data_IF_499569712239
#
_entry.id   IF_499569712239
#
_cell.length_a   1.000
_cell.length_b   1.000
_cell.length_c   1.000
_cell.angle_alpha   90.00
_cell.angle_beta   90.00
_cell.angle_gamma   90.00
#
_symmetry.space_group_name_H-M   'P 1'
#
loop_
_entity.id
_entity.type
_entity.pdbx_description
1 polymer ?
#
# COMPACT_ATOMS: atom_id res chain seq x y z
N UNK A 1 40.74 42.84 -12.00
CA UNK A 1 39.17 41.90 -11.36
C UNK A 1 39.61 40.91 -10.70
N UNK A 2 39.11 40.74 -9.91
CA UNK A 2 39.21 39.67 -8.52
C UNK A 2 38.29 38.33 -9.80
N UNK A 3 38.81 37.05 -9.88
CA UNK A 3 37.94 36.24 -10.40
C UNK A 3 36.87 35.69 -9.51
N UNK A 4 35.94 34.93 -10.38
CA UNK A 4 34.30 34.76 -9.47
C UNK A 4 34.52 33.85 -9.03
N UNK A 5 33.73 33.41 -7.81
CA UNK A 5 33.50 32.38 -7.17
C UNK A 5 33.52 30.68 -8.00
N UNK A 6 32.86 30.75 -8.67
CA UNK A 6 32.56 29.75 -9.69
C UNK A 6 34.13 29.27 -10.56
N UNK A 7 35.02 30.85 -11.30
CA UNK A 7 35.86 30.68 -11.45
C UNK A 7 37.22 29.82 -11.00
N UNK A 8 37.20 30.19 -9.63
CA UNK A 8 38.24 29.55 -8.84
C UNK A 8 37.89 27.99 -8.15
N UNK A 9 36.51 27.69 -8.28
CA UNK A 9 36.00 26.66 -7.82
C UNK A 9 36.59 25.38 -9.00
N UNK A 10 36.32 26.49 -10.66
CA UNK A 10 36.64 25.29 -12.03
C UNK A 10 37.82 25.03 -12.25
N UNK A 11 39.39 25.77 -11.29
CA UNK A 11 40.16 25.57 -11.76
C UNK A 11 40.72 24.54 -10.80
N UNK A 12 39.95 24.24 -10.10
CA UNK A 12 40.17 22.82 -8.96
C UNK A 12 39.78 22.04 -9.34
N UNK A 13 38.46 21.50 -10.30
CA UNK A 13 38.09 20.39 -10.66
C UNK A 13 38.60 19.90 -11.87
N UNK A 14 38.09 18.53 -11.86
CA UNK A 14 38.97 17.57 -13.27
C UNK A 14 38.14 18.14 -14.55
N UNK A 15 38.51 17.73 -15.74
CA UNK A 15 38.32 18.73 -16.89
C UNK A 15 36.89 18.29 -17.22
N UNK A 16 36.32 17.34 -17.30
CA UNK A 16 34.40 17.47 -17.21
C UNK A 16 33.87 18.20 -16.33
N UNK A 17 33.74 18.40 -15.15
CA UNK A 17 33.51 18.43 -13.85
C UNK A 17 33.74 20.43 -13.80
N UNK A 18 35.04 20.63 -14.17
CA UNK A 18 35.56 21.98 -14.54
C UNK A 18 34.38 23.23 -15.65
N UNK A 19 33.92 22.09 -16.48
CA UNK A 19 33.21 22.37 -17.63
C UNK A 19 31.67 22.97 -16.86
N UNK A 20 31.20 22.03 -16.02
CA UNK A 20 29.92 22.06 -15.82
C UNK A 20 29.89 23.41 -14.21
N UNK A 21 31.19 23.52 -13.77
CA UNK A 21 31.43 24.90 -12.95
C UNK A 21 31.20 26.00 -13.27
N UNK A 22 31.41 26.20 -14.85
CA UNK A 22 31.78 27.83 -15.44
C UNK A 22 29.96 27.80 -15.96
N UNK A 23 29.43 27.23 -15.76
CA UNK A 23 27.59 27.59 -15.45
C UNK A 23 27.11 27.47 -17.32
N UNK A 24 28.36 27.69 -18.49
CA UNK A 24 27.98 27.71 -19.66
C UNK A 24 27.28 25.87 -20.17
N UNK A 25 27.66 25.31 -19.65
CA UNK A 25 27.06 23.73 -20.22
C UNK A 25 25.56 23.74 -19.78
N UNK A 26 25.74 24.21 -18.47
CA UNK A 26 24.48 23.74 -17.21
C UNK A 26 23.35 24.33 -17.97
N UNK A 27 23.58 26.32 -18.40
CA UNK A 27 22.78 26.90 -19.01
C UNK A 27 21.90 26.38 -20.27
N UNK A 28 23.39 25.44 -21.39
CA UNK A 28 22.71 24.99 -22.57
C UNK A 28 21.86 23.34 -22.47
N UNK A 29 22.09 22.84 -21.63
CA UNK A 29 21.44 21.83 -20.42
C UNK A 29 20.31 22.03 -20.53
N UNK A 30 19.81 22.91 -19.78
CA UNK A 30 18.69 23.19 -19.57
C UNK A 30 17.94 24.10 -20.03
N UNK A 31 18.40 24.39 -21.16
CA UNK A 31 17.62 24.95 -22.40
C UNK A 31 17.22 24.17 -23.50
N UNK A 32 17.89 22.87 -23.39
CA UNK A 32 17.28 22.14 -24.48
C UNK A 32 16.45 21.24 -24.25
N UNK A 33 15.43 21.17 -24.46
CA UNK A 33 14.07 20.56 -23.87
C UNK A 33 14.14 18.63 -24.06
N UNK A 34 14.84 18.28 -25.23
CA UNK A 34 15.55 17.24 -25.47
C UNK A 34 16.23 15.98 -24.37
N UNK A 35 17.50 17.19 -23.90
CA UNK A 35 18.05 17.05 -22.79
C UNK A 35 17.44 16.71 -21.32
N UNK A 36 16.53 17.50 -21.14
CA UNK A 36 15.69 17.87 -19.79
C UNK A 36 14.80 16.92 -20.27
N UNK A 37 14.32 16.00 -21.03
CA UNK A 37 13.08 14.78 -21.03
C UNK A 37 13.97 13.77 -20.97
N UNK A 38 15.25 13.49 -21.76
CA UNK A 38 16.30 12.34 -21.26
C UNK A 38 16.34 12.34 -20.13
N UNK A 39 16.99 13.45 -18.83
CA UNK A 39 17.34 13.34 -17.84
C UNK A 39 16.05 12.90 -16.51
N UNK A 40 14.99 13.51 -17.35
CA UNK A 40 13.82 13.05 -16.75
C UNK A 40 13.79 11.79 -16.50
N UNK A 41 13.65 11.07 -17.84
CA UNK A 41 13.26 9.63 -18.08
C UNK A 41 14.42 8.74 -17.23
N UNK A 42 15.50 8.98 -17.58
CA UNK A 42 16.75 8.43 -16.58
C UNK A 42 16.44 8.48 -14.93
N UNK A 43 16.33 9.62 -14.30
CA UNK A 43 15.96 9.62 -12.95
C UNK A 43 14.61 9.21 -12.78
N UNK A 44 13.79 8.96 -13.69
CA UNK A 44 12.33 8.06 -13.42
C UNK A 44 13.00 6.67 -13.46
N UNK A 45 13.80 6.36 -14.32
CA UNK A 45 14.20 4.73 -14.12
C UNK A 45 15.29 4.55 -12.88
N UNK A 46 15.76 5.41 -12.44
CA UNK A 46 16.71 5.34 -11.39
C UNK A 46 16.23 5.37 -10.24
N UNK A 47 15.13 6.23 -9.73
CA UNK A 47 14.43 6.21 -8.60
C UNK A 47 13.42 5.04 -8.77
N UNK A 48 13.04 4.35 -9.73
CA UNK A 48 12.02 2.85 -10.14
C UNK A 48 13.06 1.56 -9.36
N UNK A 49 14.40 1.90 -10.05
CA UNK A 49 15.41 1.23 -9.92
C UNK A 49 15.95 1.29 -7.48
N UNK A 50 15.65 2.44 -7.40
CA UNK A 50 16.02 2.76 -6.00
C UNK A 50 14.95 2.35 -5.20
N UNK A 51 14.04 2.47 -5.40
CA UNK A 51 12.32 1.87 -4.94
C UNK A 51 12.32 0.35 -5.01
N UNK A 52 13.22 -0.43 -6.11
CA UNK A 52 13.00 -1.17 -5.80
C UNK A 52 14.18 -2.23 -4.98
N UNK A 53 15.25 -1.88 -4.80
CA UNK A 53 16.49 -1.97 -4.09
C UNK A 53 15.87 -2.03 -2.98
N UNK A 54 15.72 -0.50 -2.60
CA UNK A 54 15.54 0.17 -1.22
C UNK A 54 14.50 -0.49 -0.45
N UNK A 55 13.48 -0.67 -0.76
CA UNK A 55 12.00 -1.67 -0.33
C UNK A 55 11.06 -1.13 0.65
N UNK A 56 10.61 0.02 0.31
CA UNK A 56 9.62 0.40 1.37
C UNK A 56 8.01 -0.06 1.99
N UNK A 57 7.98 -1.07 1.31
CA UNK A 57 6.96 -1.81 1.69
C UNK A 57 7.02 -3.16 2.03
N UNK A 58 6.86 -3.63 3.23
CA UNK A 58 7.27 -4.82 3.62
C UNK A 58 5.90 -5.88 3.44
N UNK A 59 6.23 -7.26 2.96
CA UNK A 59 5.18 -8.44 2.82
C UNK A 59 3.95 -8.25 3.77
N UNK A 60 4.45 -7.80 5.47
CA UNK A 60 4.36 -8.32 6.88
C UNK A 60 3.03 -6.97 6.05
N UNK A 61 3.30 -5.68 6.36
CA UNK A 61 2.79 -4.29 6.76
C UNK A 61 1.75 -4.58 5.32
N UNK A 62 1.30 -5.57 4.41
CA UNK A 62 0.17 -5.69 3.35
C UNK A 62 -0.43 -7.07 3.69
N UNK A 63 -0.46 -7.41 5.38
CA UNK A 63 -0.94 -8.67 5.30
C UNK A 63 -1.66 -8.39 6.75
N UNK A 64 -1.24 -6.83 7.59
CA UNK A 64 -2.06 -6.85 8.64
C UNK A 64 -3.90 -6.25 8.16
N UNK A 65 -4.75 -6.63 9.15
CA UNK A 65 -5.78 -6.57 8.77
C UNK A 65 -5.69 -4.61 9.25
N UNK A 66 -6.51 -3.97 8.06
CA UNK A 66 -6.32 -2.49 8.39
C UNK A 66 -8.12 -2.00 9.33
N UNK A 67 -9.30 -3.22 8.92
CA UNK A 67 -10.38 -2.93 9.37
C UNK A 67 -10.94 -3.80 9.09
N UNK A 68 -11.81 -4.29 10.59
CA UNK A 68 -12.80 -5.25 10.77
C UNK A 68 -13.89 -5.37 10.31
N UNK A 69 -14.49 -4.03 10.29
CA UNK A 69 -16.00 -3.77 10.10
C UNK A 69 -16.20 -3.10 8.32
N UNK A 70 -15.61 -2.82 7.56
CA UNK A 70 -15.72 -2.29 5.97
C UNK A 70 -15.43 -3.87 5.58
N UNK A 71 -16.02 -4.73 4.48
CA UNK A 71 -15.56 -5.86 3.43
C UNK A 71 -16.44 -5.84 2.35
N UNK A 72 -16.16 -5.46 0.96
CA UNK A 72 -15.03 -5.86 0.27
C UNK A 72 -14.91 -4.74 -0.77
N UNK A 73 -13.34 -4.09 -1.04
CA UNK A 73 -12.88 -3.68 -2.06
C UNK A 73 -13.39 -3.24 -3.58
N UNK A 74 -12.56 -3.00 -4.67
CA UNK A 74 -12.65 -2.24 -5.54
C UNK A 74 -14.40 -2.50 -6.18
N UNK A 75 -15.37 -1.18 -6.43
CA UNK A 75 -16.50 -1.04 -6.64
C UNK A 75 -17.59 -1.91 -6.09
N UNK A 76 -17.36 -2.82 -5.37
CA UNK A 76 -18.16 -3.58 -3.93
C UNK A 76 -18.30 -2.75 -2.48
N UNK A 77 -19.09 -2.35 -2.21
CA UNK A 77 -19.96 -2.22 -1.05
C UNK A 77 -19.69 -3.39 0.02
N UNK A 78 -19.16 -3.31 1.14
CA UNK A 78 -19.68 -4.32 1.75
C UNK A 78 -21.12 -4.79 1.83
N UNK A 79 -21.21 -6.06 1.68
CA UNK A 79 -22.48 -6.24 1.64
C UNK A 79 -23.32 -5.67 3.36
N UNK A 80 -24.63 -5.17 3.40
CA UNK A 80 -24.91 -4.98 4.27
C UNK A 80 -25.31 -5.89 5.75
N UNK A 81 -25.35 -7.13 5.15
CA UNK A 81 -25.12 -7.88 6.09
C UNK A 81 -23.58 -8.55 6.98
N UNK A 82 -22.58 -8.35 6.16
CA UNK A 82 -21.58 -8.85 6.52
C UNK A 82 -20.73 -7.59 7.76
N UNK A 83 -21.67 -6.07 7.20
CA UNK A 83 -20.98 -5.28 8.12
C UNK A 83 -21.66 -5.70 9.55
N UNK A 84 -23.01 -6.00 8.99
CA UNK A 84 -23.56 -6.26 10.71
C UNK A 84 -23.11 -7.38 11.55
N UNK A 85 -22.73 -8.19 10.55
CA UNK A 85 -22.12 -9.19 11.52
C UNK A 85 -20.73 -9.05 12.38
N UNK A 86 -19.90 -7.91 11.77
CA UNK A 86 -18.58 -7.51 12.26
C UNK A 86 -19.00 -6.41 13.18
N UNK A 87 -20.38 -5.36 13.08
CA UNK A 87 -20.54 -4.68 14.71
C UNK A 87 -21.36 -5.53 15.25
N UNK A 88 -22.08 -6.66 15.24
CA UNK A 88 -22.29 -7.98 16.15
C UNK A 88 -20.88 -8.35 16.68
N UNK A 89 -20.37 -8.82 16.35
CA UNK A 89 -19.63 -9.83 16.73
C UNK A 89 -18.29 -8.75 17.56
N UNK A 90 -18.34 -7.75 17.40
CA UNK A 90 -17.43 -6.33 18.27
C UNK A 90 -18.31 -6.21 19.13
N UNK A 91 -19.88 -6.10 19.25
CA UNK A 91 -20.46 -5.94 20.27
C UNK A 91 -20.64 -6.83 21.01
N UNK A 92 -20.87 -7.91 20.91
CA UNK A 92 -21.08 -9.45 21.46
C UNK A 92 -19.54 -9.42 22.70
N UNK A 93 -18.24 -9.18 22.03
CA UNK A 93 -17.12 -9.89 22.63
C UNK A 93 -17.02 -8.44 23.28
N UNK A 94 -17.48 -7.05 23.52
CA UNK A 94 -16.89 -5.81 24.12
C UNK A 94 -17.73 -6.42 26.01
N UNK A 95 -19.16 -7.06 25.48
CA UNK A 95 -20.28 -7.65 26.50
C UNK A 95 -19.95 -8.52 27.34
N UNK A 96 -19.20 -9.51 26.66
CA UNK A 96 -18.48 -10.75 27.13
C UNK A 96 -17.31 -10.32 27.92
N UNK A 97 -16.48 -9.16 27.48
CA UNK A 97 -15.08 -8.66 28.18
C UNK A 97 -15.78 -8.12 28.98
N UNK A 98 -16.86 -7.01 29.26
CA UNK A 98 -17.33 -6.25 30.17
C UNK A 98 -18.07 -7.49 31.70
N UNK A 99 -18.77 -8.64 31.15
CA UNK A 99 -19.18 -9.53 31.80
C UNK A 99 -17.94 -9.75 33.25
N UNK A 100 -16.60 -10.29 33.00
CA UNK A 100 -15.35 -10.48 33.72
C UNK A 100 -15.45 -9.36 35.01
N UNK A 101 -14.95 -10.05 35.95
CA UNK A 101 -14.66 -9.07 37.10
C UNK A 101 -13.39 -8.87 37.47
N UNK A 102 -12.28 -9.70 36.78
CA UNK A 102 -10.71 -9.47 36.78
C UNK A 102 -10.03 -8.82 35.53
N UNK A 103 -9.65 -7.30 36.13
CA UNK A 103 -9.25 -6.74 35.00
C UNK A 103 -8.16 -7.15 33.96
N UNK A 104 -7.36 -8.09 34.16
CA UNK A 104 -6.60 -8.54 33.07
C UNK A 104 -6.99 -9.36 31.96
N UNK A 105 -8.27 -10.18 32.43
CA UNK A 105 -8.72 -11.25 31.83
C UNK A 105 -9.71 -10.08 30.79
N UNK A 106 -10.27 -9.50 30.94
CA UNK A 106 -10.83 -8.35 30.41
C UNK A 106 -10.52 -7.68 29.35
N UNK A 107 -9.10 -7.32 29.76
CA UNK A 107 -8.06 -6.74 28.43
C UNK A 107 -7.86 -7.43 27.54
N UNK A 108 -7.47 -8.90 27.64
CA UNK A 108 -7.00 -10.18 26.89
C UNK A 108 -8.10 -10.72 26.48
N UNK A 109 -9.47 -10.91 26.48
CA UNK A 109 -10.39 -11.07 25.66
C UNK A 109 -11.19 -9.81 24.77
N UNK A 110 -10.92 -8.38 24.97
CA UNK A 110 -10.99 -7.03 24.29
C UNK A 110 -10.24 -6.81 22.80
N UNK A 111 -8.87 -8.04 22.77
CA UNK A 111 -8.11 -8.19 21.53
C UNK A 111 -8.60 -8.03 20.64
N UNK A 112 -9.73 -7.17 19.91
CA UNK A 112 -9.80 -7.20 18.83
C UNK A 112 -9.26 -6.59 17.86
N UNK A 113 -8.45 -7.70 17.20
CA UNK A 113 -7.09 -7.85 15.72
C UNK A 113 -7.13 -6.30 15.19
N UNK A 114 -8.03 -5.42 15.16
CA UNK A 114 -7.89 -3.90 14.22
C UNK A 114 -8.03 -3.12 14.92
N UNK A 115 -8.54 -2.91 16.17
CA UNK A 115 -7.99 -1.76 17.20
C UNK A 115 -8.33 -2.17 18.55
N UNK A 116 -7.54 -1.04 19.22
CA UNK A 116 -7.28 -1.37 20.76
C UNK A 116 -8.87 -0.92 21.36
N UNK A 117 -9.25 -1.00 22.43
CA UNK A 117 -10.27 -0.56 22.74
C UNK A 117 -10.07 0.84 23.81
N UNK A 118 -11.02 1.66 23.63
CA UNK A 118 -10.47 3.00 24.30
C UNK A 118 -10.61 2.35 25.54
N UNK A 119 -9.33 2.87 26.40
CA UNK A 119 -9.40 2.95 28.29
C UNK A 119 -9.74 3.75 28.52
N UNK A 120 -10.21 5.16 27.98
CA UNK A 120 -10.38 6.27 28.81
C UNK A 120 -11.45 6.30 29.14
N UNK A 121 -12.87 5.71 28.60
CA UNK A 121 -13.68 5.22 28.78
C UNK A 121 -14.19 4.84 30.12
N UNK A 122 -15.40 5.83 31.17
CA UNK A 122 -15.67 5.27 32.20
C UNK A 122 -16.79 3.84 31.92
N UNK A 123 -16.52 3.10 32.82
CA UNK A 123 -17.33 1.89 32.96
C UNK A 123 -18.97 2.15 32.67
N UNK A 124 -19.65 3.29 32.98
CA UNK A 124 -20.84 3.55 33.18
C UNK A 124 -21.14 4.02 31.24
N UNK A 125 -20.26 4.88 31.17
CA UNK A 125 -20.23 5.36 29.45
C UNK A 125 -20.20 4.05 28.72
N UNK A 126 -19.41 2.68 29.02
CA UNK A 126 -19.52 1.98 28.00
C UNK A 126 -20.79 1.02 27.77
N UNK A 127 -21.78 1.05 29.44
CA UNK A 127 -22.45 0.31 29.61
C UNK A 127 -23.84 1.10 28.88
N UNK A 128 -23.75 2.10 28.87
CA UNK A 128 -24.80 3.51 28.21
C UNK A 128 -25.04 2.86 26.35
N UNK A 129 -23.38 2.89 26.03
CA UNK A 129 -23.27 2.53 24.70
C UNK A 129 -23.63 1.18 24.16
N UNK A 130 -23.46 0.33 25.37
CA UNK A 130 -23.94 -0.98 25.09
C UNK A 130 -25.50 -0.91 25.40
N UNK A 131 -26.05 0.00 26.03
CA UNK A 131 -27.71 -0.11 26.30
C UNK A 131 -28.27 0.04 24.90
N UNK A 132 -27.30 1.15 24.05
CA UNK A 132 -28.03 1.93 22.93
C UNK A 132 -27.69 1.22 21.84
N UNK A 133 -26.16 0.48 21.94
CA UNK A 133 -26.22 -0.52 20.43
C UNK A 133 -26.80 -1.73 20.79
N UNK A 134 -27.28 -2.60 21.87
CA UNK A 134 -28.23 -3.67 21.85
C UNK A 134 -29.60 -3.88 20.93
N UNK A 135 -30.29 -2.43 21.26
CA UNK A 135 -31.57 -2.69 20.64
C UNK A 135 -31.49 -2.14 19.01
N UNK A 136 -30.70 -1.89 18.82
CA UNK A 136 -30.51 -1.41 17.41
C UNK A 136 -30.13 -3.14 16.82
N UNK A 137 -28.97 -3.35 17.42
CA UNK A 137 -28.82 -4.66 17.04
C UNK A 137 -30.14 -5.57 16.59
N UNK A 138 -30.78 -5.71 17.87
CA UNK A 138 -32.02 -6.71 17.68
C UNK A 138 -32.52 -6.25 16.17
N UNK A 139 -32.59 -4.98 16.32
CA UNK A 139 -33.63 -4.75 14.97
C UNK A 139 -33.21 -5.14 13.38
N UNK A 140 -31.38 -4.85 13.62
CA UNK A 140 -30.61 -5.30 11.97
C UNK A 140 -31.25 -7.01 12.53
N UNK A 141 -31.00 -7.71 13.49
CA UNK A 141 -31.23 -9.06 13.44
C UNK A 141 -32.09 -9.64 13.18
N UNK A 142 -33.37 -9.06 12.72
CA UNK A 142 -34.79 -9.02 12.89
C UNK A 142 -34.86 -8.84 11.15
N UNK A 143 -34.21 -8.28 10.63
CA UNK A 143 -34.53 -7.44 8.99
C UNK A 143 -33.83 -8.61 7.85
N UNK A 144 -32.64 -9.46 8.32
CA UNK A 144 -31.98 -10.55 8.23
C UNK A 144 -31.61 -9.90 6.13
N UNK A 145 -32.32 -10.46 5.52
CA UNK A 145 -32.23 -9.92 3.55
C UNK A 145 -32.87 -8.77 3.13
N UNK A 146 -33.82 -8.04 4.55
CA UNK A 146 -34.29 -6.80 4.12
C UNK A 146 -33.32 -5.98 4.04
N UNK A 147 -32.22 -6.03 4.89
CA UNK A 147 -31.93 -4.85 5.15
C UNK A 147 -30.38 -4.87 3.90
N UNK A 148 -30.50 -5.65 2.71
CA UNK A 148 -29.71 -5.07 1.75
C UNK A 148 -30.18 -4.18 0.38
N UNK A 149 -31.40 -4.14 0.70
CA UNK A 149 -32.59 -3.24 -0.02
C UNK A 149 -33.46 -2.31 0.67
N UNK A 150 -33.31 -1.96 2.41
CA UNK A 150 -34.21 -1.21 2.86
C UNK A 150 -33.22 0.03 3.21
N UNK A 151 -33.29 1.04 2.64
CA UNK A 151 -32.36 2.30 3.33
C UNK A 151 -32.31 3.00 4.76
N UNK A 152 -33.35 2.99 4.97
CA UNK A 152 -33.64 2.92 6.21
C UNK A 152 -33.16 2.57 7.72
N UNK A 153 -32.52 1.19 6.95
CA UNK A 153 -31.66 0.03 8.20
C UNK A 153 -30.39 0.57 7.78
N UNK A 154 -30.15 0.46 6.37
CA UNK A 154 -28.48 1.14 6.44
C UNK A 154 -28.07 2.01 7.31
N UNK A 155 -29.42 3.09 7.45
CA UNK A 155 -28.70 4.43 8.25
C UNK A 155 -28.51 3.61 10.04
N UNK A 156 -29.53 2.94 10.52
CA UNK A 156 -29.45 2.05 11.68
C UNK A 156 -28.25 1.76 11.31
N UNK A 157 -27.63 1.06 10.83
CA UNK A 157 -26.34 -0.01 10.51
C UNK A 157 -25.14 0.99 10.58
N UNK A 158 -25.61 2.24 10.08
CA UNK A 158 -24.39 3.12 10.20
C UNK A 158 -24.20 3.83 11.58
N UNK A 159 -25.32 3.84 12.00
CA UNK A 159 -25.54 4.39 13.57
C UNK A 159 -24.79 3.31 14.96
N UNK A 160 -25.31 1.83 14.30
CA UNK A 160 -24.64 1.10 14.97
C UNK A 160 -22.97 0.81 15.08
N UNK A 161 -22.74 0.89 13.68
CA UNK A 161 -20.76 0.62 13.54
C UNK A 161 -20.54 2.08 14.17
N UNK A 162 -21.19 3.50 13.89
CA UNK A 162 -20.28 4.73 14.76
C UNK A 162 -21.23 4.29 16.61
N UNK A 163 -21.63 3.65 16.82
CA UNK A 163 -21.70 3.35 18.66
C UNK A 163 -20.01 2.68 18.84
N UNK A 164 -20.29 1.39 17.78
CA UNK A 164 -19.24 0.51 18.41
C UNK A 164 -17.60 1.20 17.60
N UNK A 165 -17.69 2.24 16.87
CA UNK A 165 -16.52 3.47 16.69
C UNK A 165 -16.24 3.57 18.14
N UNK A 166 -17.30 4.51 18.79
CA UNK A 166 -16.76 5.33 20.17
C UNK A 166 -16.49 4.74 21.10
N UNK A 167 -16.47 3.19 21.23
CA UNK A 167 -15.44 2.23 22.26
C UNK A 167 -14.42 1.84 21.46
N UNK A 168 -14.00 2.20 20.68
CA UNK A 168 -12.72 2.02 20.11
C UNK A 168 -12.05 3.22 20.61
N UNK A 169 -10.27 3.43 20.26
CA UNK A 169 -9.72 4.41 20.12
C UNK A 169 -9.70 5.32 19.33
N UNK A 170 -9.88 6.48 19.33
CA UNK A 170 -10.33 7.41 18.27
C UNK A 170 -8.94 7.47 17.46
N UNK A 171 -8.81 7.46 16.13
CA UNK A 171 -8.03 8.02 14.97
C UNK A 171 -7.38 8.92 15.44
N UNK A 172 -5.72 9.01 15.69
CA UNK A 172 -5.00 10.25 15.51
C UNK A 172 -5.47 11.25 13.78
N UNK A 173 -5.75 12.38 13.72
CA UNK A 173 -5.71 12.90 12.33
C UNK A 173 -4.59 12.07 11.37
N UNK A 174 -3.07 12.22 11.70
CA UNK A 174 -3.03 11.00 11.05
C UNK A 174 -3.19 10.15 10.19
N UNK A 175 -3.21 9.41 11.34
CA UNK A 175 -3.89 7.63 10.78
C UNK A 175 -4.85 7.72 10.25
N UNK A 176 -5.91 8.85 10.73
CA UNK A 176 -7.34 8.84 9.39
C UNK A 176 -6.65 9.28 8.11
N UNK A 177 -5.88 10.33 7.73
CA UNK A 177 -5.69 10.12 6.49
C UNK A 177 -4.77 8.98 6.22
N UNK A 178 -3.88 8.33 6.89
CA UNK A 178 -3.49 6.81 6.24
C UNK A 178 -4.37 6.13 5.93
N UNK A 179 -5.16 5.20 6.89
CA UNK A 179 -6.12 4.76 6.61
C UNK A 179 -7.05 5.30 5.42
N UNK A 180 -7.37 6.19 4.86
CA UNK A 180 -8.01 7.41 3.85
C UNK A 180 -7.53 6.60 2.98
N UNK A 181 -6.15 6.87 2.76
CA UNK A 181 -5.30 6.46 1.63
C UNK A 181 -5.44 4.60 1.33
N UNK A 182 -5.36 4.00 2.43
CA UNK A 182 -4.99 2.94 2.34
C UNK A 182 -6.29 1.81 2.13
N UNK A 183 -7.57 2.77 2.32
CA UNK A 183 -8.70 1.93 1.65
C UNK A 183 -9.29 2.73 0.66
N UNK A 184 -8.53 3.70 -0.23
CA UNK A 184 -8.65 4.17 -1.38
C UNK A 184 -9.40 3.17 -2.32
N UNK A 185 -9.05 1.52 -2.45
CA UNK A 185 -9.33 0.83 -3.16
C UNK A 185 -10.37 -0.28 -2.51
N UNK A 186 -10.50 -0.22 -1.58
CA UNK A 186 -11.04 -1.09 -0.38
C UNK A 186 -10.37 -1.57 0.12
N UNK A 187 -11.14 -3.24 0.81
CA UNK A 187 -10.52 -4.35 1.46
C UNK A 187 -10.74 -5.66 0.95
N UNK A 188 -9.42 -6.24 0.95
CA UNK A 188 -9.82 -8.23 0.65
C UNK A 188 -10.93 -8.62 2.08
N UNK A 189 -11.68 -9.39 2.01
CA UNK A 189 -12.47 -10.35 2.53
C UNK A 189 -11.77 -10.59 4.04
N UNK A 190 -10.35 -10.31 4.32
CA UNK A 190 -9.85 -10.13 5.56
C UNK A 190 -9.07 -9.03 6.70
N UNK A 191 -9.76 -7.94 5.82
CA UNK A 191 -10.07 -6.59 6.53
C UNK A 191 -8.68 -6.22 6.26
N UNK A 192 -7.76 -6.49 5.06
CA UNK A 192 -6.76 -6.21 4.59
C UNK A 192 -6.82 -4.89 3.04
N UNK A 193 -5.86 -4.02 3.07
CA UNK A 193 -5.97 -3.02 2.12
C UNK A 193 -5.67 -3.50 1.02
N UNK A 194 -6.60 -3.39 0.23
CA UNK A 194 -5.84 -4.02 -1.66
C UNK A 194 -4.96 -2.98 -2.08
N UNK A 195 -5.48 -1.82 -2.12
CA UNK A 195 -4.52 -0.64 -2.50
C UNK A 195 -2.78 -0.81 -2.16
N UNK A 196 -2.45 -1.22 -0.95
CA UNK A 196 -1.57 -1.76 -0.71
C UNK A 196 -0.78 -2.69 -1.39
N UNK A 197 -1.38 -4.05 -1.31
CA UNK A 197 -0.92 -5.02 -1.99
C UNK A 197 -1.15 -4.93 -3.41
N UNK A 198 -1.84 -4.03 -4.55
CA UNK A 198 -1.82 -3.49 -5.70
C UNK A 198 -0.09 -2.66 -5.73
N UNK A 199 0.14 -1.96 -4.88
CA UNK A 199 1.38 -1.06 -4.74
C UNK A 199 2.63 -2.32 -4.82
N UNK A 200 2.28 -3.21 -3.91
CA UNK A 200 3.52 -4.38 -3.30
C UNK A 200 3.66 -5.27 -4.43
N UNK A 201 2.63 -5.43 -5.24
CA UNK A 201 1.94 -6.42 -6.23
C UNK A 201 2.95 -5.47 -7.78
N UNK A 202 3.17 -4.50 -7.96
CA UNK A 202 3.91 -3.16 -9.06
C UNK A 202 5.18 -3.82 -8.13
N UNK A 203 5.81 -3.23 -7.50
CA UNK A 203 7.09 -3.44 -7.06
C UNK A 203 7.67 -4.81 -7.40
N UNK A 204 7.02 -5.78 -7.16
CA UNK A 204 7.72 -6.95 -7.31
C UNK A 204 7.43 -7.89 -8.74
N UNK A 205 6.51 -7.21 -9.86
CA UNK A 205 6.20 -7.07 -10.98
C UNK A 205 7.43 -6.70 -11.84
N UNK A 206 7.78 -5.36 -10.74
CA UNK A 206 9.46 -4.62 -12.12
C UNK A 206 10.34 -5.41 -11.58
N UNK A 207 10.80 -5.75 -10.37
CA UNK A 207 11.75 -6.59 -9.78
C UNK A 207 12.06 -7.73 -10.70
N UNK A 208 10.92 -8.49 -10.66
CA UNK A 208 11.06 -10.02 -11.60
C UNK A 208 11.59 -9.43 -13.20
N UNK A 209 10.39 -8.09 -13.67
CA UNK A 209 11.11 -7.56 -15.15
C UNK A 209 12.37 -7.23 -15.30
N UNK A 210 13.03 -6.57 -14.74
CA UNK A 210 14.24 -6.28 -14.45
C UNK A 210 15.43 -7.59 -14.15
N UNK A 211 15.37 -8.74 -13.26
CA UNK A 211 16.00 -9.49 -13.37
C UNK A 211 16.10 -10.10 -14.83
N UNK A 212 15.09 -10.56 -14.68
CA UNK A 212 14.61 -11.14 -16.23
C UNK A 212 15.02 -10.65 -17.24
N UNK A 213 15.07 -9.13 -18.02
CA UNK A 213 15.78 -8.33 -18.29
C UNK A 213 17.05 -8.52 -18.60
N UNK A 214 18.14 -8.21 -17.22
CA UNK A 214 19.21 -8.57 -17.22
C UNK A 214 19.88 -10.00 -17.54
N UNK A 215 19.36 -10.92 -16.87
CA UNK A 215 19.40 -12.67 -17.33
C UNK A 215 19.55 -12.84 -19.17
N UNK A 216 18.28 -12.23 -19.51
CA UNK A 216 17.96 -12.63 -21.17
C UNK A 216 19.39 -11.81 -22.14
N UNK A 217 19.39 -10.98 -21.40
CA UNK A 217 20.72 -9.47 -22.14
C UNK A 217 21.94 -10.26 -21.91
N UNK A 218 22.50 -10.80 -21.17
CA UNK A 218 23.37 -11.46 -20.73
C UNK A 218 23.45 -12.65 -21.66
N UNK A 219 22.66 -13.65 -21.48
CA UNK A 219 22.29 -14.74 -22.10
C UNK A 219 22.34 -14.48 -23.85
N UNK A 220 21.38 -14.14 -23.96
CA UNK A 220 21.30 -12.87 -25.98
C UNK A 220 22.91 -12.48 -25.63
N UNK A 221 23.32 -11.68 -25.26
CA UNK A 221 24.75 -11.32 -25.48
C UNK A 221 26.22 -12.07 -25.64
N UNK A 222 25.84 -12.92 -25.01
CA UNK A 222 26.80 -14.16 -24.69
C UNK A 222 26.55 -15.34 -26.13
N UNK A 223 25.19 -15.76 -26.49
CA UNK A 223 24.93 -16.26 -27.54
C UNK A 223 25.21 -15.87 -28.71
N UNK A 224 25.13 -14.16 -28.77
CA UNK A 224 25.05 -13.46 -29.84
C UNK A 224 26.80 -13.27 -30.04
N UNK A 225 27.77 -13.12 -29.22
CA UNK A 225 28.82 -12.99 -29.38
C UNK A 225 29.70 -14.24 -29.69
N UNK A 226 29.18 -15.80 -29.31
CA UNK A 226 29.79 -17.26 -29.65
C UNK A 226 29.27 -17.31 -30.95
N UNK A 227 28.04 -16.74 -31.42
CA UNK A 227 27.73 -16.83 -33.02
C UNK A 227 28.85 -16.12 -33.88
N UNK A 228 28.85 -14.85 -33.48
CA UNK A 228 29.85 -13.52 -34.23
C UNK A 228 31.10 -14.04 -34.00
N UNK A 229 31.96 -14.87 -33.28
CA UNK A 229 33.24 -14.73 -33.45
C UNK A 229 33.97 -16.63 -33.85
N UNK A 230 32.74 -17.86 -33.79
CA UNK A 230 33.37 -18.83 -34.34
C UNK A 230 32.72 -19.50 -35.12
N UNK A 231 31.54 -18.34 -35.72
CA UNK A 231 30.93 -18.90 -36.88
C UNK A 231 30.43 -20.68 -36.70
N UNK A 232 30.42 -20.69 -38.40
CA UNK A 232 29.64 -22.20 -38.68
C UNK A 232 28.37 -22.77 -37.81
N UNK A 233 29.11 -23.72 -37.47
CA UNK A 233 28.03 -24.98 -37.07
C UNK A 233 27.34 -24.13 -35.54
N UNK A 234 27.98 -23.36 -34.87
CA UNK A 234 27.55 -22.67 -33.77
C UNK A 234 26.53 -21.44 -34.03
N UNK A 235 26.78 -20.80 -35.45
CA UNK A 235 26.04 -19.95 -35.79
C UNK A 235 24.46 -20.64 -36.44
N UNK A 236 24.67 -21.99 -36.73
CA UNK A 236 23.50 -22.83 -37.36
C UNK A 236 22.72 -23.20 -35.64
N UNK A 237 23.39 -23.33 -34.97
CA UNK A 237 23.02 -23.78 -33.48
C UNK A 237 21.93 -22.47 -32.81
N UNK A 238 22.48 -21.55 -32.99
CA UNK A 238 22.04 -20.35 -31.97
C UNK A 238 20.68 -20.03 -33.23
N UNK A 239 20.77 -20.15 -34.56
CA UNK A 239 19.83 -19.72 -35.34
C UNK A 239 18.62 -20.31 -35.33
N UNK A 240 18.98 -21.46 -35.02
CA UNK A 240 17.92 -22.61 -34.68
C UNK A 240 17.13 -22.80 -33.64
N UNK A 241 17.93 -21.96 -32.42
CA UNK A 241 17.60 -21.66 -31.16
C UNK A 241 16.49 -20.22 -31.40
N UNK A 242 16.59 -19.26 -32.05
CA UNK A 242 16.24 -18.14 -32.33
C UNK A 242 14.54 -18.45 -33.00
N UNK A 243 14.57 -19.48 -34.13
CA UNK A 243 13.78 -19.60 -35.04
C UNK A 243 12.55 -20.68 -34.38
N UNK A 244 12.84 -21.83 -33.57
CA UNK A 244 11.98 -22.33 -32.28
C UNK A 244 11.36 -21.42 -31.21
N UNK A 245 12.09 -20.56 -30.99
CA UNK A 245 10.97 -19.94 -30.08
C UNK A 245 10.61 -18.67 -29.99
N UNK A 246 10.77 -17.89 -31.50
CA UNK A 246 10.02 -17.27 -32.04
C UNK A 246 8.73 -17.83 -32.60
#
# INVERSE_FOLDING_TARGET
MKPSLAQRIAARLPGPMARWADGRVGRKFLRDKMALLASLVIGVYFALALFVVVGGISADACNEPIDAVKLPGFWQLPTPTVRRQLAEAALSRIDAAMADRDPEKRLQNLTINVRPFNTDLSMDRINELLDEGFPIYDELALAGDELETNPDLLVKLDELEGIVDQMLVPLSSKEQWERKWLLFLGTDTQGRSIFLRAIFSIKVAVQIGLVTAIVSTLIGACLGAAAGYFGGWIDHVVTWIYSTFS
#
